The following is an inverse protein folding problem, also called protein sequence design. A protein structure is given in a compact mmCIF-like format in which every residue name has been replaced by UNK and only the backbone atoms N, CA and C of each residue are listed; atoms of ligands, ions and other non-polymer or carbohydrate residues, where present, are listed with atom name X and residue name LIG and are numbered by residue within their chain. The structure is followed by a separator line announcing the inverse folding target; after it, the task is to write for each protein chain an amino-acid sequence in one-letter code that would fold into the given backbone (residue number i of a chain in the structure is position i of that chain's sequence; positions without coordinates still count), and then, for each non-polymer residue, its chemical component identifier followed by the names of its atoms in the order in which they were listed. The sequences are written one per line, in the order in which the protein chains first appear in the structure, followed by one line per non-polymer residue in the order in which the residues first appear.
data_IF_992994909381
#
_entry.id   IF_992994909381
#
_cell.length_a   1.000
_cell.length_b   1.000
_cell.length_c   1.000
_cell.angle_alpha   90.00
_cell.angle_beta   90.00
_cell.angle_gamma   90.00
#
_symmetry.space_group_name_H-M   'P 1'
#
loop_
_entity.id
_entity.type
_entity.pdbx_description
1 polymer ?
#
# COMPACT_ATOMS: atom_id res chain seq x y z
N UNK A 1 30.77 8.67 -11.63
CA UNK A 1 30.31 7.70 -10.51
C UNK A 1 28.85 7.59 -10.08
N UNK A 2 28.18 6.16 -10.20
CA UNK A 2 27.17 6.22 -9.74
C UNK A 2 27.09 6.14 -8.06
N UNK A 3 26.51 7.11 -7.71
CA UNK A 3 25.79 7.31 -6.20
C UNK A 3 25.47 5.84 -5.71
N UNK A 4 26.01 5.66 -5.03
CA UNK A 4 24.60 4.13 -4.71
C UNK A 4 23.33 4.58 -4.13
N UNK A 5 22.70 4.74 -4.28
CA UNK A 5 21.32 4.74 -4.42
C UNK A 5 21.17 3.86 -3.21
N UNK A 6 20.86 4.39 -1.77
CA UNK A 6 20.56 3.85 -0.91
C UNK A 6 19.16 3.07 -0.84
N UNK A 7 18.89 1.79 -1.64
CA UNK A 7 17.61 1.19 -1.42
C UNK A 7 16.95 1.83 0.40
N UNK A 8 15.68 2.15 0.26
CA UNK A 8 14.88 1.45 1.77
C UNK A 8 15.05 0.30 2.18
N UNK A 9 14.77 -0.07 3.54
CA UNK A 9 15.35 -1.17 4.37
C UNK A 9 13.95 -2.18 4.06
N UNK A 10 12.92 -1.31 4.37
CA UNK A 10 11.61 -1.76 4.93
C UNK A 10 10.78 -0.60 4.55
N UNK A 11 9.13 -1.01 4.89
CA UNK A 11 8.08 -0.02 4.25
C UNK A 11 6.96 -0.66 5.29
N UNK A 12 6.77 0.77 6.24
CA UNK A 12 5.83 0.57 7.53
C UNK A 12 4.43 0.62 6.91
N UNK A 13 3.07 -0.10 6.89
CA UNK A 13 2.00 0.17 6.28
C UNK A 13 0.94 -0.16 7.17
N UNK A 14 0.90 1.37 7.69
CA UNK A 14 -0.60 1.76 8.86
C UNK A 14 -1.47 2.35 8.68
N UNK A 15 -2.09 2.71 9.15
CA UNK A 15 -3.23 3.94 9.75
C UNK A 15 -2.19 5.10 9.65
N UNK A 16 -2.71 6.29 9.43
CA UNK A 16 -1.99 7.47 9.58
C UNK A 16 -2.32 8.45 11.23
N UNK A 17 -1.38 8.35 11.46
CA UNK A 17 -1.75 8.89 12.74
C UNK A 17 -1.00 9.68 13.42
N UNK A 18 -0.15 10.24 12.71
CA UNK A 18 0.59 11.25 12.89
C UNK A 18 0.55 12.85 11.82
N UNK A 19 0.44 13.56 12.00
CA UNK A 19 -0.04 14.71 10.77
C UNK A 19 1.16 15.13 9.97
N UNK A 20 2.35 14.25 10.14
CA UNK A 20 3.45 14.66 9.17
C UNK A 20 2.97 13.27 7.86
N UNK A 21 2.72 12.11 8.58
CA UNK A 21 1.98 11.42 7.41
C UNK A 21 0.97 11.67 6.23
N UNK A 22 0.07 12.89 7.48
CA UNK A 22 -1.11 12.47 7.11
C UNK A 22 -1.29 14.08 5.46
N UNK A 23 -0.20 14.64 6.36
CA UNK A 23 0.52 15.93 4.83
C UNK A 23 0.87 15.10 4.38
N UNK A 24 2.10 14.19 4.34
CA UNK A 24 2.69 13.93 2.82
C UNK A 24 2.09 13.17 2.29
N UNK A 25 0.78 12.46 2.85
CA UNK A 25 -0.18 11.73 1.94
C UNK A 25 -1.49 12.62 1.27
N UNK A 26 -1.16 13.46 2.07
CA UNK A 26 -2.02 14.42 0.83
C UNK A 26 -0.99 15.25 0.10
N UNK A 27 0.36 15.46 0.06
CA UNK A 27 1.26 15.39 -0.87
C UNK A 27 1.25 14.64 -2.62
N UNK A 28 1.49 13.37 -2.07
CA UNK A 28 1.39 12.06 -2.65
C UNK A 28 0.15 12.15 -3.27
N UNK A 29 -0.82 12.36 -3.38
CA UNK A 29 -1.78 12.21 -4.00
C UNK A 29 -2.38 13.31 -4.98
N UNK A 30 -1.66 14.89 -4.37
CA UNK A 30 -1.70 15.84 -5.06
C UNK A 30 -0.44 15.38 -6.43
N UNK A 31 0.58 15.08 -5.89
CA UNK A 31 1.76 14.25 -7.38
C UNK A 31 0.93 13.54 -8.17
N UNK A 32 0.17 12.52 -7.82
CA UNK A 32 -0.05 11.51 -8.34
C UNK A 32 -1.24 11.79 -9.57
N UNK A 33 -2.23 12.37 -8.76
CA UNK A 33 -3.62 12.31 -9.44
C UNK A 33 -3.55 14.14 -9.97
N UNK A 34 -2.73 15.11 -10.16
CA UNK A 34 -2.90 16.37 -10.38
C UNK A 34 -1.76 16.30 -11.41
N UNK A 35 -0.54 15.96 -10.74
CA UNK A 35 0.63 16.34 -11.65
C UNK A 35 1.00 15.40 -12.52
N UNK A 36 0.72 14.04 -12.50
CA UNK A 36 1.35 12.98 -13.01
C UNK A 36 0.10 12.23 -13.89
N UNK A 37 -1.43 12.66 -13.21
CA UNK A 37 -2.64 11.71 -14.03
C UNK A 37 -3.36 13.23 -14.46
N UNK A 38 -3.34 14.21 -14.39
CA UNK A 38 -4.28 15.41 -14.91
C UNK A 38 -5.85 15.30 -14.43
N UNK A 39 -6.11 14.52 -13.10
CA UNK A 39 -7.31 14.22 -12.72
C UNK A 39 -7.94 15.47 -11.78
N UNK A 40 -6.99 16.01 -11.71
CA UNK A 40 -7.55 17.77 -10.65
C UNK A 40 -6.28 18.80 -11.33
N UNK A 41 -7.08 19.87 -11.10
CA UNK A 41 -6.57 20.91 -11.53
C UNK A 41 -5.09 21.09 -10.09
N UNK A 42 -5.20 21.45 -9.18
CA UNK A 42 -4.81 21.80 -7.93
C UNK A 42 -4.35 20.82 -6.74
N UNK A 43 -5.51 20.63 -6.30
CA UNK A 43 -6.13 19.65 -5.19
C UNK A 43 -7.22 18.31 -5.64
N UNK A 44 -6.54 17.13 -5.16
CA UNK A 44 -7.79 16.19 -5.03
C UNK A 44 -9.10 16.20 -3.70
N UNK A 45 -8.56 16.80 -3.22
CA UNK A 45 -9.92 17.21 -1.57
C UNK A 45 -10.95 17.27 -2.02
N UNK A 46 -12.00 16.52 -1.09
CA UNK A 46 -13.69 16.00 -1.13
C UNK A 46 -14.03 16.17 0.27
N UNK A 47 -15.39 15.97 0.37
CA UNK A 47 -15.73 15.93 1.50
C UNK A 47 -16.04 14.77 2.73
N UNK A 48 -15.42 13.60 2.10
CA UNK A 48 -14.96 12.65 2.28
C UNK A 48 -13.82 12.58 2.99
N UNK A 49 -12.83 13.47 2.73
CA UNK A 49 -11.19 13.45 3.82
C UNK A 49 -12.01 14.16 4.84
N UNK A 50 -12.79 14.73 5.41
CA UNK A 50 -13.24 15.31 6.69
C UNK A 50 -13.36 13.66 7.67
N UNK A 51 -14.27 12.45 7.17
CA UNK A 51 -14.11 11.46 8.31
C UNK A 51 -13.40 10.01 7.25
N UNK A 52 -12.99 10.34 6.49
CA UNK A 52 -12.29 9.09 5.96
C UNK A 52 -10.52 8.45 7.10
N UNK A 53 -10.67 7.60 6.63
CA UNK A 53 -9.37 6.95 7.23
C UNK A 53 -8.01 6.98 6.40
N UNK A 54 -7.13 7.65 6.81
CA UNK A 54 -5.55 7.63 6.05
C UNK A 54 -5.22 6.39 6.25
N UNK A 55 -4.54 5.59 5.32
CA UNK A 55 -3.85 4.80 5.64
C UNK A 55 -2.06 5.53 4.79
N UNK A 56 -1.42 4.77 4.99
CA UNK A 56 0.06 5.27 4.65
C UNK A 56 0.79 3.83 4.60
N UNK A 57 2.11 3.89 3.39
CA UNK A 57 2.88 3.06 3.27
C UNK A 57 4.49 4.64 3.38
N UNK A 58 5.30 3.69 4.68
CA UNK A 58 6.47 5.06 4.82
C UNK A 58 7.56 3.95 4.55
N UNK A 59 8.70 4.75 3.88
CA UNK A 59 9.99 3.90 3.93
C UNK A 59 10.60 4.52 4.72
N UNK A 60 11.31 3.70 4.77
CA UNK A 60 12.30 3.41 6.30
C UNK A 60 13.90 3.08 6.34
N UNK A 61 14.75 3.60 6.88
CA UNK A 61 16.09 3.27 6.86
C UNK A 61 16.59 2.64 8.04
N UNK A 62 16.51 1.46 8.00
CA UNK A 62 16.83 0.21 9.57
C UNK A 62 15.90 0.66 10.33
N UNK A 63 14.71 1.00 9.67
CA UNK A 63 13.19 1.36 10.71
C UNK A 63 12.89 2.40 11.02
N UNK A 64 13.98 3.38 10.73
CA UNK A 64 13.90 4.85 10.59
C UNK A 64 12.75 5.27 9.74
N UNK A 65 11.81 6.01 9.88
CA UNK A 65 10.80 6.40 9.25
C UNK A 65 11.56 7.71 8.01
N UNK A 66 11.50 7.50 6.77
CA UNK A 66 11.63 8.57 6.22
C UNK A 66 11.11 10.03 5.22
N UNK A 67 9.88 8.90 4.55
CA UNK A 67 8.94 9.29 4.04
C UNK A 67 7.59 8.67 3.75
N UNK A 68 6.50 9.26 3.29
CA UNK A 68 5.21 8.20 2.74
C UNK A 68 5.83 8.26 1.42
N UNK A 69 5.34 6.73 0.74
CA UNK A 69 5.50 6.46 -0.33
C UNK A 69 4.42 5.89 -0.91
N UNK A 70 3.54 5.73 -0.08
CA UNK A 70 1.83 5.16 -0.59
C UNK A 70 1.09 5.50 0.23
N UNK A 71 -0.25 5.76 0.02
CA UNK A 71 -1.11 5.82 0.48
C UNK A 71 -2.64 5.42 0.15
N UNK A 72 -3.37 5.25 1.04
CA UNK A 72 -4.87 4.90 0.46
C UNK A 72 -6.05 5.77 1.00
N UNK A 73 -7.25 6.38 1.13
CA UNK A 73 -8.12 6.86 2.13
C UNK A 73 -9.47 5.35 2.20
N UNK A 74 -10.12 5.27 3.76
CA UNK A 74 -11.29 4.34 3.65
C UNK A 74 -12.31 4.93 4.40
N UNK A 75 -13.34 4.99 4.14
CA UNK A 75 -14.52 5.69 4.74
C UNK A 75 -15.64 4.49 4.83
N UNK A 76 -16.67 4.38 5.58
CA UNK A 76 -17.90 3.75 5.61
C UNK A 76 -18.95 4.69 5.02
N UNK A 77 -19.40 4.13 3.84
CA UNK A 77 -20.75 4.50 3.75
C UNK A 77 -21.50 5.50 4.99
N UNK A 78 -22.85 6.39 4.61
CA UNK A 78 -23.03 7.03 5.43
C UNK A 78 -24.37 5.70 5.93
N UNK A 79 -24.13 5.38 7.70
CA UNK A 79 -25.70 4.10 7.77
C UNK A 79 -26.06 4.94 7.95
N UNK A 80 -27.29 4.64 7.18
CA UNK A 80 -28.63 4.95 7.65
C UNK A 80 -29.73 3.88 8.00
N UNK A 81 -29.36 3.20 8.33
CA UNK A 81 -29.95 2.17 9.23
C UNK A 81 -30.63 1.14 8.10
N UNK A 82 -30.28 1.22 6.84
CA UNK A 82 -31.14 0.20 5.57
C UNK A 82 -29.42 -0.42 4.91
N UNK A 83 -28.17 0.49 5.18
CA UNK A 83 -27.19 0.55 4.25
C UNK A 83 -26.44 -0.63 5.45
N UNK A 84 -26.34 -2.06 5.56
CA UNK A 84 -25.13 -2.85 6.51
C UNK A 84 -23.57 -2.19 6.27
N UNK A 85 -23.16 -1.67 7.48
CA UNK A 85 -21.75 -1.74 7.08
C UNK A 85 -20.99 -1.34 5.77
N UNK A 86 -21.18 -1.26 5.13
CA UNK A 86 -20.29 -0.98 3.78
C UNK A 86 -19.50 -0.01 3.80
N UNK A 87 -18.31 -0.56 2.93
CA UNK A 87 -17.02 0.35 3.11
C UNK A 87 -16.52 0.88 1.73
N UNK A 88 -15.91 2.13 1.71
CA UNK A 88 -14.84 2.33 0.04
C UNK A 88 -13.82 2.69 0.47
N UNK A 89 -12.80 1.69 -0.60
CA UNK A 89 -11.74 2.28 -0.90
C UNK A 89 -11.26 2.95 -1.95
N UNK A 90 -10.69 4.07 -1.72
CA UNK A 90 -10.46 5.61 -2.71
C UNK A 90 -9.06 5.93 -2.43
N UNK A 91 -9.03 6.96 -3.52
CA UNK A 91 -6.93 7.99 -3.69
C UNK A 91 -6.03 7.06 -3.30
N UNK A 92 -6.19 5.48 -4.06
CA UNK A 92 -4.68 4.99 -3.50
C UNK A 92 -3.70 5.66 -4.80
N UNK A 93 -2.86 6.33 -3.81
CA UNK A 93 -1.73 6.70 -4.57
C UNK A 93 -0.34 5.94 -4.43
N UNK A 94 0.70 5.62 -5.07
CA UNK A 94 1.92 5.26 -4.75
C UNK A 94 2.91 5.71 -5.35
N UNK A 95 4.17 6.01 -4.74
CA UNK A 95 5.22 6.53 -5.71
C UNK A 95 5.56 6.11 -7.00
N UNK A 96 5.90 6.74 -7.90
CA UNK A 96 6.35 6.62 -9.38
C UNK A 96 7.99 5.46 -9.17
N UNK A 97 8.55 5.54 -8.56
CA UNK A 97 9.69 4.90 -8.70
C UNK A 97 9.25 3.52 -7.54
N UNK A 98 8.17 3.51 -6.71
CA UNK A 98 8.11 1.87 -5.74
C UNK A 98 7.06 1.44 -6.60
N UNK A 99 6.21 1.74 -7.72
CA UNK A 99 5.29 1.37 -8.26
C UNK A 99 5.31 -0.46 -8.56
N UNK A 100 6.45 -1.07 -8.83
CA UNK A 100 6.70 -2.26 -9.14
C UNK A 100 7.86 -3.18 -8.18
N UNK A 101 8.47 -2.66 -7.39
CA UNK A 101 9.72 -3.27 -6.66
C UNK A 101 8.72 -3.53 -5.71
N UNK A 102 8.28 -3.13 -5.03
CA UNK A 102 8.10 -3.31 -3.67
C UNK A 102 6.50 -3.69 -2.60
N UNK A 103 5.49 -4.41 -3.63
CA UNK A 103 4.06 -4.75 -3.51
C UNK A 103 3.26 -3.89 -2.36
N UNK A 104 3.59 -2.41 -2.41
CA UNK A 104 3.18 -1.57 -1.43
C UNK A 104 1.70 -0.98 -1.90
N UNK A 105 1.10 -1.31 -3.08
CA UNK A 105 0.00 -1.17 -3.45
C UNK A 105 -1.12 -2.40 -3.34
N UNK A 106 -0.46 -3.41 -3.14
CA UNK A 106 -1.24 -4.24 -2.74
C UNK A 106 -1.09 -4.84 -1.31
N UNK A 107 -0.14 -4.59 -0.26
CA UNK A 107 -0.11 -4.33 0.90
C UNK A 107 -1.26 -2.95 1.64
N UNK A 108 -1.05 -1.78 0.70
CA UNK A 108 -2.10 -0.93 1.12
C UNK A 108 -3.21 -1.41 1.30
N UNK A 109 -3.87 -2.37 -0.29
CA UNK A 109 -5.15 -3.10 -0.12
C UNK A 109 -5.35 -4.00 1.09
N UNK A 110 -4.40 -4.65 1.38
CA UNK A 110 -4.50 -5.37 2.46
C UNK A 110 -4.84 -5.01 3.72
N UNK A 111 -4.17 -4.07 4.17
CA UNK A 111 -4.82 -3.24 5.48
C UNK A 111 -5.91 -2.09 5.00
N UNK A 112 -6.54 -1.70 3.76
CA UNK A 112 -7.55 -1.10 3.76
C UNK A 112 -8.65 -1.82 3.56
N UNK A 113 -8.45 -3.25 3.69
CA UNK A 113 -9.93 -4.08 3.23
C UNK A 113 -10.00 -4.89 4.66
N UNK A 114 -8.61 -5.31 5.14
CA UNK A 114 -8.35 -5.82 6.94
C UNK A 114 -9.30 -5.14 7.76
N UNK A 115 -8.23 -3.72 7.84
CA UNK A 115 -8.79 -2.81 8.90
C UNK A 115 -10.39 -2.20 8.61
N UNK A 116 -11.29 -2.61 7.67
CA UNK A 116 -12.85 -2.24 7.57
C UNK A 116 -13.48 -3.56 8.27
N UNK A 117 -12.90 -4.75 7.78
CA UNK A 117 -13.21 -6.02 8.07
C UNK A 117 -13.29 -6.13 9.55
N UNK A 118 -11.98 -5.85 9.97
CA UNK A 118 -11.99 -5.41 11.59
C UNK A 118 -12.90 -4.99 12.32
N UNK A 119 -13.88 -3.49 11.70
CA UNK A 119 -15.07 -2.96 12.37
C UNK A 119 -15.75 -3.49 12.01
N UNK A 120 -16.50 -4.75 11.39
CA UNK A 120 -16.98 -5.58 11.14
C UNK A 120 -17.90 -5.32 9.33
N UNK A 121 -16.95 -4.81 8.53
CA UNK A 121 -17.58 -4.26 7.16
C UNK A 121 -18.06 -5.52 6.45
N UNK A 122 -19.15 -5.28 6.10
CA UNK A 122 -19.87 -6.42 5.04
C UNK A 122 -19.93 -6.73 3.85
N UNK A 123 -19.04 -5.35 3.60
CA UNK A 123 -19.26 -5.30 1.90
C UNK A 123 -17.99 -4.05 1.49
N UNK A 124 -17.01 -4.25 0.93
CA UNK A 124 -15.99 -3.11 0.34
C UNK A 124 -16.08 -3.23 -1.12
N UNK A 125 -16.22 -1.42 -1.40
CA UNK A 125 -16.15 -1.56 -2.77
C UNK A 125 -15.05 -0.58 -2.74
N UNK A 126 -14.43 -0.32 -4.13
CA UNK A 126 -13.43 0.86 -5.34
C UNK A 126 -13.83 1.16 -6.40
N UNK A 127 -13.77 2.11 -6.74
CA UNK A 127 -13.81 2.32 -8.31
C UNK A 127 -12.42 2.20 -8.78
N UNK A 128 -12.32 1.16 -9.54
CA UNK A 128 -10.74 1.03 -9.84
C UNK A 128 -10.55 1.76 -11.40
N UNK A 129 -9.38 2.35 -11.38
CA UNK A 129 -9.26 2.37 -13.43
C UNK A 129 -9.02 1.64 -13.98
N UNK A 130 -9.49 1.61 -15.66
CA UNK A 130 -9.87 -0.03 -15.98
C UNK A 130 -8.28 -0.84 -16.35
N UNK A 131 -7.19 0.07 -16.11
CA UNK A 131 -5.83 -0.36 -16.12
C UNK A 131 -5.39 -1.04 -15.00
N UNK A 132 -5.78 -1.35 -14.04
CA UNK A 132 -5.59 -1.44 -12.71
C UNK A 132 -6.61 -2.86 -12.24
N UNK A 133 -7.69 -3.58 -13.52
CA UNK A 133 -8.68 -4.14 -13.18
C UNK A 133 -7.78 -5.69 -12.98
N UNK A 134 -6.97 -5.91 -13.74
CA UNK A 134 -5.95 -7.16 -13.93
C UNK A 134 -5.19 -7.38 -12.45
N UNK A 135 -4.94 -6.18 -11.68
CA UNK A 135 -4.36 -6.02 -10.71
C UNK A 135 -5.64 -7.13 -9.49
N UNK A 136 -6.64 -6.19 -9.10
CA UNK A 136 -7.36 -6.54 -8.01
C UNK A 136 -7.98 -7.21 -8.67
N UNK A 137 -8.10 -8.08 -9.23
CA UNK A 137 -8.86 -9.60 -9.50
C UNK A 137 -7.64 -10.66 -9.00
N UNK A 138 -6.39 -10.13 -9.25
CA UNK A 138 -5.60 -11.34 -8.19
C UNK A 138 -5.16 -10.75 -7.24
N UNK A 139 -6.02 -9.98 -6.64
CA UNK A 139 -5.77 -9.59 -5.29
C UNK A 139 -7.72 -9.71 -4.93
N UNK A 140 -7.75 -10.77 -5.83
CA UNK A 140 -9.11 -11.52 -4.98
C UNK A 140 -10.65 -10.42 -4.86
N UNK A 141 -10.29 -9.20 -5.93
CA UNK A 141 -11.49 -8.10 -6.21
C UNK A 141 -12.29 -9.17 -7.32
N UNK A 142 -13.84 -8.77 -7.53
CA UNK A 142 -14.38 -8.71 -8.35
C UNK A 142 -15.05 -7.68 -9.03
N UNK A 143 -15.05 -7.67 -10.48
CA UNK A 143 -15.40 -6.71 -10.76
C UNK A 143 -16.95 -6.68 -11.34
N UNK A 144 -17.62 -5.63 -10.96
CA UNK A 144 -19.09 -5.78 -11.48
C UNK A 144 -19.54 -4.72 -12.67
N UNK A 145 -19.40 -3.47 -12.78
CA UNK A 145 -19.24 -2.89 -14.20
C UNK A 145 -18.10 -1.50 -14.03
N UNK A 146 -18.59 -1.49 -15.72
CA UNK A 146 -17.55 -0.56 -16.17
C UNK A 146 -18.63 1.06 -15.80
N UNK A 147 -17.83 1.84 -15.73
CA UNK A 147 -18.20 3.50 -15.65
C UNK A 147 -17.10 4.50 -15.49
N UNK A 148 -17.65 5.67 -15.90
CA UNK A 148 -16.53 7.08 -16.30
C UNK A 148 -16.35 7.94 -15.05
N UNK A 149 -15.55 8.03 -14.65
CA UNK A 149 -14.82 8.84 -13.27
C UNK A 149 -13.78 9.77 -14.13
N UNK A 150 -14.25 11.11 -13.81
CA UNK A 150 -13.02 12.62 -14.41
C UNK A 150 -13.54 11.75 -15.91
N UNK A 151 -13.96 11.62 -16.83
CA UNK A 151 -13.12 11.25 -18.24
C UNK A 151 -12.44 9.78 -18.09
N UNK A 152 -12.49 9.22 -17.18
CA UNK A 152 -11.34 7.91 -17.53
C UNK A 152 -12.20 7.00 -17.18
N UNK A 153 -11.66 5.50 -17.72
CA UNK A 153 -12.44 4.62 -17.90
C UNK A 153 -12.25 4.07 -16.62
N UNK A 154 -12.90 3.24 -15.42
CA UNK A 154 -13.18 2.89 -14.55
C UNK A 154 -13.86 1.15 -14.44
N UNK A 155 -13.71 0.69 -13.52
CA UNK A 155 -14.75 -0.51 -12.92
C UNK A 155 -14.58 -0.24 -11.94
N UNK A 156 -16.28 -0.70 -11.21
CA UNK A 156 -16.93 -0.98 -9.91
C UNK A 156 -16.21 -2.23 -9.33
N UNK A 157 -15.30 -2.09 -8.23
CA UNK A 157 -15.06 -3.11 -8.04
C UNK A 157 -15.42 -3.74 -6.37
N UNK A 158 -15.45 -4.83 -5.94
CA UNK A 158 -15.74 -5.50 -4.52
C UNK A 158 -14.46 -6.23 -4.35
N UNK A 159 -14.54 -5.78 -2.82
CA UNK A 159 -13.40 -7.06 -1.85
C UNK A 159 -13.87 -8.66 -2.16
N UNK A 160 -13.30 -9.48 -1.92
CA UNK A 160 -13.45 -10.88 -1.34
C UNK A 160 -12.97 -10.64 0.31
N UNK A 161 -14.23 -10.57 0.97
CA UNK A 161 -13.73 -10.69 2.46
C UNK A 161 -13.06 -11.29 3.25
N UNK A 162 -13.27 -12.68 2.91
CA UNK A 162 -12.73 -13.54 3.35
C UNK A 162 -11.17 -14.29 2.96
N UNK A 163 -10.48 -13.34 2.12
CA UNK A 163 -9.35 -13.37 1.36
C UNK A 163 -8.87 -12.73 2.37
N UNK A 164 -9.27 -11.50 2.93
CA UNK A 164 -8.99 -10.13 3.80
C UNK A 164 -9.35 -10.71 5.06
N UNK A 165 -8.32 -11.24 6.18
CA UNK A 165 -8.76 -11.66 7.36
C UNK A 165 -8.78 -10.19 8.26
N UNK A 166 -9.86 -9.66 9.44
CA UNK A 166 -9.63 -8.67 10.09
C UNK A 166 -8.28 -8.73 10.84
N UNK A 167 -7.66 -7.09 10.60
CA UNK A 167 -6.53 -6.38 11.10
C UNK A 167 -7.04 -5.75 12.32
N UNK A 168 -6.55 -5.96 13.50
CA UNK A 168 -7.28 -5.02 14.80
C UNK A 168 -6.18 -4.37 15.29
N UNK A 169 -5.11 -4.62 14.76
CA UNK A 169 -4.13 -3.11 15.37
C UNK A 169 -3.77 -2.04 13.61
N UNK A 170 -4.22 -1.61 13.53
CA UNK A 170 -4.27 -1.02 11.85
C UNK A 170 -3.40 0.02 11.70
N UNK A 171 -3.34 0.50 13.47
CA UNK A 171 -2.35 2.22 13.70
C UNK A 171 -0.93 1.53 13.73
N UNK A 172 -0.46 0.44 14.32
CA UNK A 172 1.00 -0.20 14.33
C UNK A 172 1.11 -0.80 12.95
N UNK A 173 0.27 -1.81 12.45
CA UNK A 173 -0.24 -2.13 10.96
C UNK A 173 1.08 -3.43 10.64
N UNK A 174 1.90 -3.40 9.86
CA UNK A 174 2.94 -4.12 9.47
C UNK A 174 4.17 -4.09 8.88
N UNK A 175 4.75 -4.50 8.11
CA UNK A 175 6.18 -4.22 7.88
C UNK A 175 6.59 -5.11 6.43
N UNK A 176 6.54 -4.48 5.23
CA UNK A 176 7.06 -5.16 3.94
C UNK A 176 8.80 -4.94 4.13
N UNK A 177 9.55 -6.14 3.90
CA UNK A 177 11.09 -6.09 3.32
C UNK A 177 11.07 -5.15 2.04
N UNK A 178 12.33 -4.50 2.54
CA UNK A 178 13.00 -3.69 0.70
C UNK A 178 13.67 -4.95 -0.16
N UNK A 179 13.87 -4.72 -1.16
CA UNK A 179 14.44 -4.95 -1.95
C UNK A 179 16.57 -4.48 -1.55
N UNK A 180 16.66 -5.53 -1.04
CA UNK A 180 18.13 -4.62 -1.00
C UNK A 180 19.12 -5.22 -2.50
N UNK A 181 19.87 -4.18 -2.70
CA UNK A 181 20.45 -4.27 -4.01
C UNK A 181 21.59 -5.21 -3.61
N UNK A 182 22.39 -6.21 -4.54
CA UNK A 182 23.33 -7.19 -3.80
C UNK A 182 24.43 -6.12 -3.59
N UNK A 183 25.40 -6.12 -2.44
CA UNK A 183 25.85 -5.34 -1.75
C UNK A 183 27.62 -5.92 -2.69
N UNK A 184 27.85 -4.47 -3.05
CA UNK A 184 29.27 -4.65 -4.10
C UNK A 184 30.16 -5.72 -2.85
N UNK A 185 30.84 -6.80 -3.54
CA UNK A 185 32.12 -7.43 -2.26
C UNK A 185 32.87 -6.58 -1.43
N UNK A 186 33.10 -5.59 -2.08
CA UNK A 186 33.94 -4.78 -1.78
C UNK A 186 33.63 -3.96 -0.10
N UNK A 187 32.03 -3.70 0.11
CA UNK A 187 32.22 -2.89 1.06
C UNK A 187 31.31 -3.56 1.90
N UNK A 188 31.94 -5.35 2.29
CA UNK A 188 31.82 -5.85 3.40
C UNK A 188 32.27 -7.11 3.27
N UNK A 189 33.66 -6.70 3.63
CA UNK A 189 34.10 -7.92 2.90
C UNK A 189 34.46 -9.16 4.54
N UNK A 190 34.37 -8.49 5.49
CA UNK A 190 34.04 -9.16 6.95
C UNK A 190 32.82 -9.52 6.81
N UNK A 191 31.60 -9.57 6.07
CA UNK A 191 30.84 -10.32 6.62
C UNK A 191 30.62 -11.46 5.96
N UNK A 192 31.72 -11.77 4.58
CA UNK A 192 31.27 -12.93 3.83
C UNK A 192 31.98 -13.80 4.50
N UNK A 193 32.83 -14.01 5.20
CA UNK A 193 33.52 -15.45 5.52
C UNK A 193 32.42 -15.33 7.22
N UNK A 194 31.46 -15.35 7.21
CA UNK A 194 30.33 -15.54 8.48
C UNK A 194 29.28 -16.55 8.18
N UNK A 195 29.04 -16.23 6.54
CA UNK A 195 28.07 -17.12 5.72
C UNK A 195 28.68 -18.29 5.03
N UNK A 196 29.73 -18.52 4.60
CA UNK A 196 30.80 -19.81 4.44
C UNK A 196 30.72 -20.85 5.24
N UNK A 197 30.21 -20.98 6.58
CA UNK A 197 30.88 -21.91 7.76
C UNK A 197 29.55 -23.10 7.96
N UNK A 198 28.52 -23.15 7.39
CA UNK A 198 27.47 -23.85 7.36
C UNK A 198 27.36 -24.60 6.17
N UNK A 199 27.65 -25.44 5.01
CA UNK A 199 27.95 -26.20 4.39
C UNK A 199 28.66 -27.20 4.69
N UNK A 200 28.64 -28.63 4.48
CA UNK A 200 30.40 -29.33 4.72
C UNK A 200 30.81 -29.94 6.06
N UNK A 201 30.63 -31.39 6.93
CA UNK A 201 29.69 -32.50 6.62
C UNK A 201 28.86 -33.12 7.29
N UNK A 202 27.96 -34.01 6.91
CA UNK A 202 27.40 -34.97 7.59
C UNK A 202 27.41 -36.03 6.04
N UNK A 203 28.05 -36.39 5.74
CA UNK A 203 28.30 -37.61 5.09
C UNK A 203 30.15 -38.06 5.61
N UNK A 204 30.22 -39.36 5.88
CA UNK A 204 31.54 -40.14 6.00
C UNK A 204 31.00 -41.49 6.91
N UNK A 205 30.86 -42.67 5.70
CA UNK A 205 30.63 -43.75 5.95
C UNK A 205 31.20 -44.49 7.37
N UNK A 206 30.75 -45.28 8.00
CA UNK A 206 30.22 -46.52 8.40
C UNK A 206 29.28 -47.31 9.01
#
# INVERSE_FOLDING_TARGET
MNLFEAAYSDFTIKWATLEWEKSQALELRRQVFCVEQGLFDQHDLDDVDAHAQCLVAIANHGGWPDKVVGTVRIHQYQDDGCHKKVWWGSRLAVEKSMRHRSGIGAALIKLAVGSAHAVGCTQFFAQVQKQNETLFNRLNWQSHYELQVRHRPHVMMEADLNRYPPMLQPESGFVLKGSVSVVPEDMAPCLLHRLSVHTEDHNAHV
#
